data_IF_509727537374
#
_entry.id   IF_509727537374
#
_cell.length_a   1.000
_cell.length_b   1.000
_cell.length_c   1.000
_cell.angle_alpha   90.00
_cell.angle_beta   90.00
_cell.angle_gamma   90.00
#
_symmetry.space_group_name_H-M   'P 1'
#
loop_
_entity.id
_entity.type
_entity.pdbx_description
1 polymer ?
#
# COMPACT_ATOMS: atom_id res chain seq x y z
N UNK A 1 -24.67 -59.09 10.33
CA UNK A 1 -23.74 -58.11 10.11
C UNK A 1 -24.76 -57.66 11.61
N UNK A 2 -23.46 -57.30 12.41
CA UNK A 2 -24.09 -57.34 14.23
C UNK A 2 -24.51 -55.36 14.15
N UNK A 3 -25.05 -55.41 14.84
CA UNK A 3 -25.74 -53.73 15.15
C UNK A 3 -24.90 -53.00 15.67
N UNK A 4 -23.76 -53.74 16.54
CA UNK A 4 -22.50 -52.94 16.80
C UNK A 4 -21.67 -52.59 16.32
N UNK A 5 -21.22 -53.03 14.45
CA UNK A 5 -20.91 -52.97 13.54
C UNK A 5 -21.56 -51.59 12.53
N UNK A 6 -22.76 -51.92 12.49
CA UNK A 6 -23.87 -50.59 12.47
C UNK A 6 -23.56 -49.33 13.06
N UNK A 7 -23.27 -49.57 14.23
CA UNK A 7 -23.17 -48.57 14.94
C UNK A 7 -21.67 -47.29 14.80
N UNK A 8 -20.87 -48.26 14.72
CA UNK A 8 -19.81 -47.74 14.26
C UNK A 8 -19.21 -47.11 13.12
N UNK A 9 -19.68 -47.92 12.05
CA UNK A 9 -20.26 -47.28 10.50
C UNK A 9 -20.64 -46.28 10.90
N UNK A 10 -21.98 -45.68 11.59
CA UNK A 10 -22.46 -44.57 11.54
C UNK A 10 -21.53 -43.63 12.01
N UNK A 11 -20.68 -43.93 13.41
CA UNK A 11 -20.20 -42.85 13.92
C UNK A 11 -18.95 -42.42 13.35
N UNK A 12 -18.46 -43.24 12.63
CA UNK A 12 -17.45 -43.08 11.66
C UNK A 12 -17.48 -41.91 10.29
N UNK A 13 -18.88 -42.52 9.95
CA UNK A 13 -19.25 -41.56 8.84
C UNK A 13 -19.95 -39.93 9.13
N UNK A 14 -20.27 -39.76 10.57
CA UNK A 14 -20.65 -38.51 11.15
C UNK A 14 -19.51 -37.65 11.56
N UNK A 15 -18.07 -38.34 11.96
CA UNK A 15 -17.39 -37.69 11.95
C UNK A 15 -16.53 -37.56 10.97
N UNK A 16 -16.17 -38.19 9.69
CA UNK A 16 -16.16 -37.70 8.26
C UNK A 16 -16.52 -36.48 7.67
N UNK A 17 -18.02 -37.19 7.95
CA UNK A 17 -18.83 -35.67 7.69
C UNK A 17 -18.44 -34.17 8.01
N UNK A 18 -18.47 -34.26 9.33
CA UNK A 18 -18.07 -32.88 10.20
C UNK A 18 -16.27 -32.38 9.76
N UNK A 19 -15.46 -33.29 9.71
CA UNK A 19 -14.34 -33.06 9.01
C UNK A 19 -14.21 -32.26 7.58
N UNK A 20 -15.01 -32.87 6.62
CA UNK A 20 -15.59 -32.44 5.05
C UNK A 20 -15.83 -31.22 5.46
N UNK A 21 -17.15 -30.70 6.52
CA UNK A 21 -17.74 -29.58 6.36
C UNK A 21 -16.86 -28.62 6.84
N UNK A 22 -15.61 -28.75 7.83
CA UNK A 22 -14.66 -27.84 8.60
C UNK A 22 -13.72 -27.58 7.57
N UNK A 23 -12.97 -28.26 6.42
CA UNK A 23 -12.13 -28.06 6.05
C UNK A 23 -12.74 -27.24 4.52
N UNK A 24 -14.00 -27.45 4.19
CA UNK A 24 -14.56 -26.52 3.60
C UNK A 24 -14.39 -24.85 3.32
N UNK A 25 -14.86 -24.68 4.32
CA UNK A 25 -14.32 -22.73 5.22
C UNK A 25 -13.05 -22.38 4.76
N UNK A 26 -12.24 -23.21 4.58
CA UNK A 26 -10.04 -22.91 4.38
C UNK A 26 -10.02 -22.94 2.61
N UNK A 27 -11.17 -23.29 1.85
CA UNK A 27 -10.70 -23.97 0.41
C UNK A 27 -11.84 -22.47 -0.73
N UNK A 28 -12.46 -21.96 0.67
CA UNK A 28 -13.23 -20.91 0.12
C UNK A 28 -12.20 -19.52 0.68
N UNK A 29 -11.69 -19.29 1.20
CA UNK A 29 -11.23 -17.69 1.46
C UNK A 29 -9.60 -18.02 1.36
N UNK A 30 -9.49 -17.01 0.05
CA UNK A 30 -7.90 -16.71 -0.34
C UNK A 30 -6.94 -16.34 1.02
N UNK A 31 -6.24 -16.92 0.95
CA UNK A 31 -5.73 -16.36 2.32
C UNK A 31 -4.81 -15.08 1.79
N UNK A 32 -5.53 -13.90 2.77
CA UNK A 32 -5.06 -13.09 2.19
C UNK A 32 -3.79 -12.34 2.44
N UNK A 33 -2.81 -13.57 3.31
CA UNK A 33 -1.54 -12.91 3.76
C UNK A 33 -0.63 -14.10 2.55
N UNK A 34 -0.84 -14.05 1.51
CA UNK A 34 -0.37 -14.55 0.42
C UNK A 34 0.00 -13.32 -0.62
N UNK A 35 -1.02 -12.07 -0.10
CA UNK A 35 -0.88 -10.96 -0.48
C UNK A 35 0.53 -10.07 0.09
N UNK A 36 1.40 -9.84 -0.90
CA UNK A 36 2.41 -8.99 -0.49
C UNK A 36 2.14 -7.76 0.03
N UNK A 37 2.35 -7.53 1.27
CA UNK A 37 1.29 -6.81 2.31
C UNK A 37 2.69 -5.87 2.74
N UNK A 38 3.01 -4.64 2.47
CA UNK A 38 4.30 -3.42 3.11
C UNK A 38 3.82 -3.21 4.64
N UNK A 39 4.20 -3.69 5.67
CA UNK A 39 3.28 -2.78 6.90
C UNK A 39 4.10 -1.88 7.09
N UNK A 40 3.72 -0.87 6.61
CA UNK A 40 3.77 0.64 6.66
C UNK A 40 1.98 1.42 6.99
N UNK A 41 2.44 2.90 7.22
CA UNK A 41 1.13 3.64 7.18
C UNK A 41 0.46 4.10 6.00
N UNK A 42 1.54 4.36 4.97
CA UNK A 42 1.51 4.41 3.17
C UNK A 42 0.76 3.34 2.51
N UNK A 43 1.11 3.30 1.33
CA UNK A 43 0.38 2.52 0.43
C UNK A 43 1.66 2.16 0.05
N UNK A 44 1.70 0.44 -1.16
CA UNK A 44 2.77 0.08 -1.43
C UNK A 44 1.50 -0.02 -2.69
N UNK A 45 2.70 0.47 -4.20
CA UNK A 45 2.45 0.17 -5.82
C UNK A 45 2.91 -0.42 -6.74
N UNK A 46 2.47 -1.46 -6.80
CA UNK A 46 3.48 -2.12 -8.11
C UNK A 46 3.45 -1.86 -9.66
N UNK A 47 4.36 -0.51 -9.88
CA UNK A 47 4.31 0.09 -10.99
C UNK A 47 4.62 -0.57 -12.27
N UNK A 48 5.90 -1.84 -12.10
CA UNK A 48 6.23 -2.59 -12.84
C UNK A 48 6.86 -4.08 -12.30
N UNK A 49 7.07 -5.11 -13.28
CA UNK A 49 7.86 -6.06 -12.22
C UNK A 49 9.31 -5.24 -12.14
N UNK A 50 9.76 -5.52 -10.72
CA UNK A 50 10.51 -4.92 -10.04
C UNK A 50 10.63 -3.32 -9.88
N UNK A 51 9.70 -2.77 -10.31
CA UNK A 51 9.22 -1.79 -9.96
C UNK A 51 8.46 -1.00 -8.56
N UNK A 52 8.50 -0.28 -7.77
CA UNK A 52 7.63 -0.50 -6.62
C UNK A 52 7.65 1.15 -6.25
N UNK A 53 6.60 1.71 -6.32
CA UNK A 53 6.18 2.96 -5.09
C UNK A 53 5.63 2.22 -3.37
N UNK A 54 6.73 2.48 -2.70
CA UNK A 54 6.76 2.00 -1.01
C UNK A 54 5.93 3.17 -0.11
N UNK A 55 5.51 2.72 0.79
CA UNK A 55 4.69 3.43 1.38
C UNK A 55 4.65 5.09 1.67
N UNK A 56 3.87 5.15 0.28
CA UNK A 56 3.40 6.42 -0.28
C UNK A 56 2.67 7.20 0.83
N UNK A 57 2.96 8.21 1.47
CA UNK A 57 1.59 8.79 2.01
C UNK A 57 1.69 10.53 2.16
N UNK A 58 0.71 11.06 2.26
CA UNK A 58 1.05 12.62 2.74
C UNK A 58 1.12 12.84 4.14
N UNK A 59 1.92 14.11 4.71
CA UNK A 59 1.80 14.30 5.80
C UNK A 59 1.42 15.93 6.08
N UNK A 60 -0.01 16.09 6.93
CA UNK A 60 -0.01 17.67 6.84
C UNK A 60 -0.24 17.78 8.33
N UNK A 61 -0.50 19.47 8.58
CA UNK A 61 -1.06 19.72 9.88
C UNK A 61 -2.29 19.67 10.06
N UNK A 62 -3.23 19.94 8.85
CA UNK A 62 -4.69 19.98 8.26
C UNK A 62 -4.69 19.93 6.69
N UNK A 63 -6.42 19.91 6.70
CA UNK A 63 -7.02 20.21 5.54
C UNK A 63 -6.63 21.80 4.47
N UNK A 64 -6.29 22.00 3.48
CA UNK A 64 -6.03 23.34 2.98
C UNK A 64 -4.66 23.80 3.12
N UNK A 65 -3.66 22.98 4.28
CA UNK A 65 -2.35 23.43 4.62
C UNK A 65 -1.18 22.47 3.43
N UNK A 66 -0.09 23.11 3.64
CA UNK A 66 0.76 22.01 2.72
C UNK A 66 0.86 21.00 2.98
N UNK A 67 0.91 19.68 2.51
CA UNK A 67 1.44 18.43 2.46
C UNK A 67 2.86 18.25 1.84
N UNK A 68 3.13 17.11 2.58
CA UNK A 68 5.03 16.63 2.27
C UNK A 68 4.58 15.21 2.55
N UNK A 69 5.40 14.98 0.94
CA UNK A 69 5.40 13.16 0.73
C UNK A 69 6.31 12.71 1.31
N UNK A 70 5.85 11.32 1.73
CA UNK A 70 6.63 10.50 2.62
C UNK A 70 6.65 9.01 1.47
N UNK A 71 7.76 8.47 1.63
CA UNK A 71 7.46 7.16 0.89
C UNK A 71 9.11 6.75 0.10
N UNK A 72 9.06 6.02 -0.71
CA UNK A 72 10.35 5.98 -1.66
C UNK A 72 9.82 4.96 -3.05
N UNK A 73 10.52 5.48 -3.97
CA UNK A 73 10.39 4.27 -5.34
C UNK A 73 11.42 3.78 -5.74
N UNK A 74 11.28 2.33 -5.68
CA UNK A 74 12.21 1.32 -5.50
C UNK A 74 12.32 0.56 -7.03
N UNK A 75 13.32 0.72 -7.60
CA UNK A 75 13.80 -0.02 -8.99
C UNK A 75 14.37 -0.92 -8.72
N UNK A 76 14.26 -2.58 -8.63
CA UNK A 76 15.61 -3.81 -8.49
C UNK A 76 15.55 -4.22 -9.99
N UNK A 77 14.84 -3.57 -10.97
CA UNK A 77 15.51 -3.83 -12.58
C UNK A 77 16.84 -3.22 -13.05
N UNK A 78 17.80 -3.94 -13.95
CA UNK A 78 19.05 -3.55 -14.82
C UNK A 78 18.78 -1.97 -15.18
N UNK A 79 17.75 -1.53 -15.48
CA UNK A 79 17.79 -0.48 -16.13
C UNK A 79 16.88 0.67 -15.31
N UNK A 80 17.39 1.75 -15.93
CA UNK A 80 16.53 3.53 -15.49
C UNK A 80 15.50 3.22 -15.83
N UNK A 81 14.39 4.07 -14.73
CA UNK A 81 13.06 4.28 -15.32
C UNK A 81 12.24 5.61 -14.78
N UNK A 82 11.42 5.33 -15.19
CA UNK A 82 10.67 7.18 -14.80
C UNK A 82 10.09 6.37 -14.33
N UNK A 83 9.19 7.06 -13.07
CA UNK A 83 7.61 7.24 -12.23
C UNK A 83 7.36 8.74 -12.27
N UNK A 84 6.06 8.98 -12.47
CA UNK A 84 5.56 10.01 -12.39
C UNK A 84 4.38 9.98 -11.24
N UNK A 85 4.30 10.94 -10.25
CA UNK A 85 3.77 11.11 -9.50
C UNK A 85 2.80 12.38 -9.76
N UNK A 86 1.41 12.50 -9.40
CA UNK A 86 0.16 13.35 -9.65
C UNK A 86 -0.76 13.75 -8.12
N UNK A 87 -0.17 14.08 -7.09
CA UNK A 87 -0.92 14.00 -5.59
C UNK A 87 -2.02 14.74 -5.54
N UNK A 88 -3.17 14.28 -5.52
CA UNK A 88 -4.11 15.28 -5.49
C UNK A 88 -4.82 15.95 -7.07
N UNK A 89 -4.59 15.19 -8.03
CA UNK A 89 -5.09 15.05 -9.26
C UNK A 89 -4.94 16.40 -9.89
N UNK A 90 -3.61 17.06 -9.15
CA UNK A 90 -2.90 18.53 -9.94
C UNK A 90 -3.22 18.87 -11.30
N UNK A 91 -3.30 17.73 -12.05
CA UNK A 91 -2.72 18.21 -13.49
C UNK A 91 -0.91 18.31 -13.90
N UNK A 92 -0.67 18.19 -12.55
CA UNK A 92 0.96 18.77 -12.87
C UNK A 92 1.92 17.55 -12.46
N UNK A 93 1.87 16.31 -13.26
CA UNK A 93 2.80 15.23 -12.43
C UNK A 93 4.16 15.53 -12.12
N UNK A 94 5.20 15.09 -11.03
CA UNK A 94 5.92 15.04 -11.09
C UNK A 94 6.98 13.93 -11.32
N UNK A 95 8.09 13.94 -12.39
CA UNK A 95 8.53 12.68 -12.78
C UNK A 95 10.07 12.72 -11.97
N UNK A 96 10.19 11.18 -11.76
CA UNK A 96 10.94 10.76 -10.96
C UNK A 96 12.24 9.22 -11.91
N UNK A 97 13.27 10.11 -12.04
CA UNK A 97 14.16 8.91 -12.92
C UNK A 97 14.67 8.61 -11.58
N UNK A 98 14.28 7.13 -11.99
CA UNK A 98 14.90 5.97 -10.31
C UNK A 98 16.15 5.32 -11.07
N UNK A 99 17.14 5.04 -10.46
CA UNK A 99 18.54 4.85 -11.39
C UNK A 99 18.01 2.83 -11.39
N UNK A 100 19.20 2.22 -11.96
CA UNK A 100 19.27 0.64 -12.02
C UNK A 100 19.08 0.20 -10.87
N UNK A 101 18.58 -0.43 -10.42
CA UNK A 101 19.34 -1.10 -8.68
C UNK A 101 19.36 -0.32 -7.95
N UNK A 102 18.42 0.75 -7.65
CA UNK A 102 18.55 1.93 -7.23
C UNK A 102 16.78 2.49 -6.60
N UNK A 103 17.41 3.11 -5.65
CA UNK A 103 15.83 4.48 -5.11
C UNK A 103 16.24 5.75 -5.04
N UNK A 104 14.68 6.04 -5.15
CA UNK A 104 14.65 7.65 -4.61
C UNK A 104 13.59 7.53 -3.12
N UNK A 105 14.49 8.72 -2.65
CA UNK A 105 13.67 8.73 -0.90
C UNK A 105 12.88 10.14 -1.23
N UNK A 106 11.47 10.05 -1.38
CA UNK A 106 10.57 11.02 -1.61
C UNK A 106 10.26 11.87 -0.56
N UNK A 107 11.00 11.33 0.92
CA UNK A 107 10.82 12.03 1.76
C UNK A 107 12.19 13.36 1.97
N UNK A 108 13.07 13.03 0.98
CA UNK A 108 14.38 13.68 0.95
C UNK A 108 14.10 14.63 -0.55
N UNK A 109 13.33 14.11 -1.28
CA UNK A 109 13.18 15.05 -2.48
C UNK A 109 12.19 16.62 -2.51
N UNK A 110 12.32 16.91 -1.61
CA UNK A 110 11.52 18.13 -1.10
C UNK A 110 9.92 18.13 -1.69
N UNK A 111 9.35 16.70 -2.09
CA UNK A 111 8.20 17.05 -2.74
C UNK A 111 6.94 17.33 -1.84
N UNK A 112 6.46 18.71 -2.43
CA UNK A 112 5.54 18.77 -1.39
C UNK A 112 4.13 19.13 -2.67
N UNK A 113 2.90 18.84 -1.39
CA UNK A 113 1.44 19.20 -2.37
C UNK A 113 1.14 20.81 -1.36
N UNK A 114 0.32 22.15 -2.18
CA UNK A 114 0.57 22.96 -1.85
C UNK A 114 -0.67 23.46 -0.67
N UNK A 115 -1.44 22.54 -1.36
CA UNK A 115 -2.71 22.46 -0.10
C UNK A 115 -3.11 21.76 -0.69
N UNK A 116 -3.80 20.58 0.64
CA UNK A 116 -4.35 19.40 0.43
C UNK A 116 -5.50 19.17 0.94
N UNK A 117 -6.28 18.76 -0.74
CA UNK A 117 -7.82 18.89 0.05
C UNK A 117 -8.10 17.53 0.84
N UNK A 118 -7.55 17.04 1.27
CA UNK A 118 -8.09 16.36 2.35
C UNK A 118 -7.91 15.87 4.03
N UNK A 119 -8.82 16.26 4.72
CA UNK A 119 -8.11 15.97 6.34
C UNK A 119 -7.72 15.07 6.84
N UNK A 120 -6.35 15.20 7.60
CA UNK A 120 -6.25 14.16 8.32
C UNK A 120 -6.85 12.82 8.95
N UNK A 121 -6.36 11.27 8.78
CA UNK A 121 -6.85 10.66 8.56
C UNK A 121 -8.24 9.93 7.22
N UNK A 122 -7.94 11.18 6.38
CA UNK A 122 -8.43 10.44 5.29
C UNK A 122 -7.77 10.13 4.03
N UNK A 123 -8.07 10.07 2.33
CA UNK A 123 -7.21 9.96 1.51
C UNK A 123 -7.22 10.93 0.45
N UNK A 124 -6.45 11.08 -0.41
CA UNK A 124 -6.16 12.28 -1.58
C UNK A 124 -6.01 10.98 -2.40
N UNK A 125 -6.76 11.08 -3.51
CA UNK A 125 -6.56 10.43 -5.06
C UNK A 125 -5.22 11.06 -5.51
N UNK A 126 -3.72 9.99 -5.79
CA UNK A 126 -3.35 9.68 -6.39
C UNK A 126 -2.55 8.83 -8.15
N UNK A 127 -2.16 9.41 -8.99
CA UNK A 127 -2.19 9.42 -10.37
C UNK A 127 -0.93 8.91 -10.46
N UNK A 128 -0.46 7.95 -10.53
CA UNK A 128 0.74 7.02 -10.54
C UNK A 128 1.33 6.40 -12.13
N UNK A 129 2.24 6.58 -12.54
CA UNK A 129 2.47 6.41 -13.98
C UNK A 129 3.92 6.28 -14.24
N UNK A 130 3.98 5.48 -14.80
CA UNK A 130 5.56 4.26 -15.10
C UNK A 130 5.69 3.58 -16.50
N UNK A 131 6.47 2.80 -16.31
CA UNK A 131 6.70 2.42 -17.68
C UNK A 131 6.11 1.66 -18.45
N UNK A 132 5.71 1.14 -19.38
CA UNK A 132 4.59 0.23 -20.38
C UNK A 132 3.75 0.66 -20.10
N UNK A 133 3.46 1.79 -20.15
CA UNK A 133 1.89 2.93 -20.01
C UNK A 133 1.14 2.15 -18.50
N UNK A 134 1.48 1.95 -17.76
CA UNK A 134 1.38 1.82 -16.26
C UNK A 134 0.96 2.79 -15.94
N UNK A 135 -0.75 3.41 -15.58
CA UNK A 135 -1.35 4.54 -14.97
C UNK A 135 -2.44 3.96 -14.03
N UNK A 136 -2.37 4.19 -12.60
CA UNK A 136 -3.02 4.19 -11.94
C UNK A 136 -3.16 5.14 -10.92
N UNK A 137 -5.04 5.18 -10.48
CA UNK A 137 -5.21 6.02 -9.44
C UNK A 137 -5.24 5.25 -7.99
N UNK A 138 -4.21 5.97 -7.16
CA UNK A 138 -4.48 5.38 -5.85
C UNK A 138 -4.93 6.11 -4.57
N UNK A 139 -6.05 5.67 -3.37
CA UNK A 139 -5.92 6.31 -2.78
C UNK A 139 -4.81 6.43 -1.68
N UNK A 140 -4.15 7.69 -1.38
CA UNK A 140 -2.94 7.50 -0.98
C UNK A 140 -3.64 8.24 0.52
N UNK A 141 -3.14 7.81 1.43
CA UNK A 141 -3.05 8.15 3.22
C UNK A 141 -2.92 9.47 3.61
N UNK A 142 -3.56 10.56 4.28
CA UNK A 142 -3.18 11.86 4.92
C UNK A 142 -2.83 11.73 6.17
N UNK A 143 -2.04 12.22 6.27
CA UNK A 143 -1.54 12.07 8.20
C UNK A 143 -1.30 12.63 9.02
N UNK A 144 -1.58 13.55 10.04
CA UNK A 144 -0.76 14.05 10.78
C UNK A 144 0.23 14.16 11.62
N UNK A 145 0.68 14.99 12.88
CA UNK A 145 1.60 15.15 13.51
C UNK A 145 1.20 14.36 14.96
N UNK A 146 0.10 13.63 14.73
CA UNK A 146 -0.64 12.69 16.25
C UNK A 146 0.70 11.46 16.19
N UNK A 147 1.64 11.28 15.81
CA UNK A 147 2.45 10.15 16.05
C UNK A 147 3.90 10.73 16.21
N UNK A 148 5.07 10.58 16.81
CA UNK A 148 6.12 11.02 17.28
C UNK A 148 7.12 11.70 16.01
N UNK A 149 7.30 10.36 15.29
CA UNK A 149 7.87 10.23 13.80
C UNK A 149 7.32 11.56 13.12
N UNK A 150 6.05 12.01 12.77
CA UNK A 150 5.38 12.74 12.09
C UNK A 150 5.21 14.07 12.53
N UNK A 151 5.01 14.17 14.66
CA UNK A 151 5.36 15.34 14.47
C UNK A 151 6.61 15.95 14.40
N UNK A 152 7.96 15.31 14.76
CA UNK A 152 9.19 15.44 14.25
C UNK A 152 9.51 15.80 12.92
N UNK A 153 8.98 15.26 12.15
CA UNK A 153 9.31 15.23 10.83
C UNK A 153 8.52 17.05 10.25
N UNK A 154 7.32 17.13 10.52
CA UNK A 154 6.73 18.37 10.53
C UNK A 154 7.75 19.63 10.61
N UNK A 155 7.27 19.35 12.18
CA UNK A 155 8.57 20.35 12.54
C UNK A 155 9.78 20.60 11.91
N UNK A 156 10.78 19.95 11.46
CA UNK A 156 11.59 19.86 10.67
C UNK A 156 11.80 20.48 9.16
N UNK A 157 10.32 19.63 8.48
CA UNK A 157 9.75 20.47 7.09
C UNK A 157 9.27 22.00 7.13
N UNK A 158 8.86 22.19 8.18
CA UNK A 158 7.94 23.58 8.42
C UNK A 158 9.24 25.00 8.94
N UNK A 159 10.44 24.47 8.86
CA UNK A 159 11.40 25.22 9.90
C UNK A 159 12.00 25.84 8.50
N UNK A 160 12.25 27.62 8.81
CA UNK A 160 12.55 28.63 7.61
C UNK A 160 13.90 28.15 7.38
#
# INVERSE_FOLDING_TARGET
MTMAVLKRLARAGVVLASAAVLASCQLATHPITTNGYGPSDGIRVVVADGINVENLLVVTEAEGETGYVIGSIVNNTGTDATVLLDIGESGSPSPFEVPARGNINLTESDMTVESVDAAPGATIPTTIQGPDGFNEVRATPVLDGTLPEYAEFLETATAP
#
